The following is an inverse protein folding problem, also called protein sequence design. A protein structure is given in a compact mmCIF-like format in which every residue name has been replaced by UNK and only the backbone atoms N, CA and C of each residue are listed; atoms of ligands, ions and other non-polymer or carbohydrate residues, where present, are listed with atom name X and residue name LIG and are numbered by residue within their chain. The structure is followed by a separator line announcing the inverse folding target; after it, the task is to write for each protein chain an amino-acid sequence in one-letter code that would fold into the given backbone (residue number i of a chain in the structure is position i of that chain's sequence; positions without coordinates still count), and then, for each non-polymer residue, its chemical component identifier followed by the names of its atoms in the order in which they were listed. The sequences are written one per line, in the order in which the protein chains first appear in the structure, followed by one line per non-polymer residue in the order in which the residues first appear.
data_IF_145462306131
#
_entry.id   IF_145462306131
#
_cell.length_a   1.000
_cell.length_b   1.000
_cell.length_c   1.000
_cell.angle_alpha   90.00
_cell.angle_beta   90.00
_cell.angle_gamma   90.00
#
_symmetry.space_group_name_H-M   'P 1'
#
loop_
_entity.id
_entity.type
_entity.pdbx_description
1 polymer ?
#
# COMPACT_ATOMS: atom_id res chain seq x y z
N UNK A 1 2.44 31.84 10.11
CA UNK A 1 2.08 32.85 10.91
C UNK A 1 2.81 33.72 11.18
N UNK A 2 4.20 33.06 11.35
CA UNK A 2 5.09 34.55 11.73
C UNK A 2 5.92 35.30 10.71
N UNK A 3 5.81 34.79 9.70
CA UNK A 3 6.35 36.17 8.45
C UNK A 3 5.12 37.50 8.75
N UNK A 4 3.47 36.92 8.55
CA UNK A 4 3.03 38.04 8.50
C UNK A 4 2.82 38.89 9.72
N UNK A 5 2.79 38.27 10.75
CA UNK A 5 2.95 38.80 12.11
C UNK A 5 3.87 39.63 12.07
N UNK A 6 5.40 39.46 11.72
CA UNK A 6 6.44 40.27 11.53
C UNK A 6 6.10 41.31 10.47
N UNK A 7 5.79 41.19 9.29
CA UNK A 7 5.09 42.30 8.34
C UNK A 7 4.47 43.03 9.47
N UNK A 8 3.56 42.75 9.62
CA UNK A 8 2.08 43.52 10.45
C UNK A 8 3.08 44.79 11.53
N UNK A 9 3.86 44.15 12.64
CA UNK A 9 4.59 44.44 13.56
C UNK A 9 5.69 45.61 12.68
N UNK A 10 6.21 45.35 11.95
CA UNK A 10 7.01 46.47 11.17
C UNK A 10 6.56 47.56 10.18
N UNK A 11 5.48 47.74 10.17
CA UNK A 11 4.70 48.43 9.45
C UNK A 11 3.90 49.03 10.91
N UNK A 12 3.28 48.70 11.78
CA UNK A 12 2.87 49.51 13.02
C UNK A 12 4.46 50.23 13.96
N UNK A 13 5.36 49.02 13.92
CA UNK A 13 6.42 50.38 14.41
C UNK A 13 6.92 51.23 13.47
N UNK A 14 6.77 51.32 11.92
CA UNK A 14 7.21 52.58 11.99
C UNK A 14 6.03 53.47 11.32
N UNK A 15 5.28 52.90 11.43
CA UNK A 15 4.27 54.80 12.06
C UNK A 15 4.44 55.15 13.05
N UNK A 16 4.68 54.00 13.68
CA UNK A 16 4.68 54.48 15.42
C UNK A 16 5.71 55.45 15.34
N UNK A 17 6.97 55.28 14.97
CA UNK A 17 8.58 55.84 14.78
C UNK A 17 7.66 57.31 14.01
N UNK A 18 7.22 57.37 13.09
CA UNK A 18 6.85 58.75 12.43
C UNK A 18 6.04 59.28 12.84
N UNK A 19 4.83 59.22 14.00
CA UNK A 19 4.11 59.85 14.58
C UNK A 19 5.27 60.46 15.79
N UNK A 20 6.06 59.45 16.46
CA UNK A 20 7.00 59.99 17.77
C UNK A 20 8.03 61.10 17.14
N UNK A 21 8.56 60.99 16.13
CA UNK A 21 9.04 61.86 15.16
C UNK A 21 8.37 63.46 15.11
N UNK A 22 7.44 63.39 14.83
CA UNK A 22 6.52 64.40 14.72
C UNK A 22 5.56 65.28 16.01
N UNK A 23 5.63 64.22 17.17
CA UNK A 23 5.22 64.67 18.19
C UNK A 23 6.49 65.29 18.95
N UNK A 24 7.85 64.66 18.55
CA UNK A 24 9.04 64.94 19.11
C UNK A 24 9.61 66.59 18.38
N UNK A 25 8.68 67.00 17.54
CA UNK A 25 9.04 68.08 17.14
C UNK A 25 9.84 68.30 15.59
N UNK A 26 10.50 67.57 14.82
CA UNK A 26 10.84 67.41 13.63
C UNK A 26 10.02 67.74 12.76
N UNK A 27 10.43 68.78 11.91
CA UNK A 27 9.72 69.64 10.40
C UNK A 27 8.91 68.41 9.78
N UNK A 28 8.05 69.33 9.64
CA UNK A 28 6.45 68.13 8.46
C UNK A 28 7.57 68.03 7.44
N UNK A 29 8.25 68.71 6.97
CA UNK A 29 8.53 68.07 5.37
C UNK A 29 9.41 67.17 5.70
N UNK A 30 9.78 66.94 6.55
CA UNK A 30 11.20 65.79 6.80
C UNK A 30 10.53 64.22 7.05
N UNK A 31 9.36 64.60 8.17
CA UNK A 31 8.18 63.50 8.69
C UNK A 31 7.57 63.45 7.26
N UNK A 32 6.94 63.66 6.18
CA UNK A 32 6.16 63.43 5.40
C UNK A 32 7.21 62.93 4.15
N UNK A 33 8.68 63.22 4.03
CA UNK A 33 9.39 62.97 3.30
C UNK A 33 9.55 61.27 3.69
N UNK A 34 10.13 61.13 4.92
CA UNK A 34 10.48 59.68 5.46
C UNK A 34 9.25 58.72 5.06
N UNK A 35 8.07 59.13 5.24
CA UNK A 35 7.08 59.00 5.26
C UNK A 35 6.37 58.51 3.95
N UNK A 36 6.62 58.96 3.02
CA UNK A 36 6.70 58.68 1.93
C UNK A 36 7.55 57.53 0.84
N UNK A 37 9.17 57.41 1.30
CA UNK A 37 10.11 56.70 1.42
C UNK A 37 9.28 54.84 2.23
N UNK A 38 8.94 55.26 2.94
CA UNK A 38 8.41 53.75 3.45
C UNK A 38 7.14 53.22 2.92
N UNK A 39 6.17 54.08 2.55
CA UNK A 39 5.19 53.95 2.24
C UNK A 39 5.71 53.66 0.21
N UNK A 40 6.49 54.22 -0.33
CA UNK A 40 7.45 54.04 -1.47
C UNK A 40 8.13 52.42 -1.56
N UNK A 41 8.72 51.81 -0.21
CA UNK A 41 9.14 51.03 -0.33
C UNK A 41 8.20 49.66 0.06
N UNK A 42 7.29 49.95 0.71
CA UNK A 42 5.92 49.01 1.07
C UNK A 42 4.88 48.87 -0.17
N UNK A 43 5.08 49.51 -0.74
CA UNK A 43 4.14 49.88 -2.47
C UNK A 43 4.95 48.54 -3.48
N UNK A 44 6.47 48.84 -3.43
CA UNK A 44 7.75 48.15 -3.85
C UNK A 44 7.17 46.66 -3.71
N UNK A 45 7.43 46.36 -1.94
CA UNK A 45 7.00 45.01 -2.08
C UNK A 45 5.97 44.29 -2.43
N UNK A 46 4.59 45.34 -2.27
CA UNK A 46 3.58 44.76 -3.16
C UNK A 46 3.59 44.17 -4.46
N UNK A 47 4.31 45.38 -5.35
CA UNK A 47 4.38 45.28 -6.38
C UNK A 47 5.33 44.24 -6.90
N UNK A 48 6.34 43.96 -6.12
CA UNK A 48 7.58 42.68 -5.81
C UNK A 48 6.73 41.57 -6.31
N UNK A 49 5.55 41.31 -5.27
CA UNK A 49 5.38 39.97 -4.59
C UNK A 49 4.09 39.63 -5.24
N UNK A 50 2.70 40.02 -5.18
CA UNK A 50 1.70 39.62 -5.35
C UNK A 50 1.93 39.25 -6.98
N UNK A 51 1.71 39.84 -7.85
CA UNK A 51 1.65 40.09 -9.13
C UNK A 51 2.60 38.62 -9.81
N UNK A 52 3.78 39.05 -9.29
CA UNK A 52 4.70 37.73 -9.97
C UNK A 52 4.71 37.06 -8.94
N UNK A 53 4.52 36.60 -7.94
CA UNK A 53 3.90 34.87 -7.47
C UNK A 53 2.68 34.28 -7.62
N UNK A 54 1.65 35.25 -8.75
CA UNK A 54 0.30 34.56 -8.47
C UNK A 54 0.87 34.12 -10.21
N UNK A 55 1.37 35.10 -11.04
CA UNK A 55 2.19 35.05 -12.52
C UNK A 55 2.63 33.41 -12.40
N UNK A 56 3.58 33.27 -11.24
CA UNK A 56 4.72 32.10 -11.47
C UNK A 56 3.97 30.80 -10.92
N UNK A 57 2.94 31.13 -9.70
CA UNK A 57 2.40 30.09 -9.33
C UNK A 57 1.01 29.15 -10.15
N UNK A 58 0.60 30.23 -11.29
CA UNK A 58 -0.10 29.74 -12.41
C UNK A 58 0.59 29.29 -13.35
N UNK A 59 1.85 29.49 -13.84
CA UNK A 59 2.99 28.94 -14.79
C UNK A 59 3.38 27.10 -14.19
N UNK A 60 3.56 27.50 -13.09
CA UNK A 60 3.74 26.02 -12.58
C UNK A 60 2.37 25.09 -12.46
N UNK A 61 1.35 25.65 -12.21
CA UNK A 61 0.04 24.62 -12.20
C UNK A 61 0.10 24.35 -14.01
N UNK A 62 0.17 25.33 -14.76
CA UNK A 62 0.39 24.97 -16.51
C UNK A 62 1.39 23.92 -16.28
N UNK A 63 2.66 23.59 -15.85
CA UNK A 63 3.52 22.60 -16.03
C UNK A 63 2.83 21.68 -15.42
N UNK A 64 2.14 21.28 -13.94
CA UNK A 64 2.00 20.35 -13.64
C UNK A 64 0.45 19.57 -14.55
N UNK A 65 -0.11 20.40 -15.64
CA UNK A 65 -0.77 20.30 -16.06
C UNK A 65 -0.23 19.37 -17.45
N UNK A 66 0.64 19.75 -18.01
CA UNK A 66 1.51 19.33 -18.72
C UNK A 66 1.70 18.01 -18.57
N UNK A 67 2.57 17.51 -16.92
CA UNK A 67 2.89 16.52 -16.61
C UNK A 67 1.61 15.76 -16.62
N UNK A 68 0.87 15.99 -15.90
CA UNK A 68 -0.41 15.10 -16.28
C UNK A 68 -1.24 14.66 -16.91
N UNK A 69 -1.34 15.68 -18.54
CA UNK A 69 -1.55 14.82 -19.57
C UNK A 69 -0.76 13.80 -20.15
N UNK A 70 0.53 14.00 -20.34
CA UNK A 70 1.77 13.11 -20.83
C UNK A 70 1.65 11.34 -19.89
N UNK A 71 1.12 11.72 -18.62
CA UNK A 71 0.91 10.43 -18.04
C UNK A 71 -0.94 10.11 -18.42
N UNK A 72 -1.31 10.53 -19.27
CA UNK A 72 -2.82 9.92 -19.94
C UNK A 72 -3.33 10.40 -18.57
N UNK A 73 -3.47 11.35 -17.38
CA UNK A 73 -4.59 11.98 -16.61
C UNK A 73 -5.34 12.91 -17.46
N UNK A 74 -6.92 12.77 -17.46
CA UNK A 74 -7.51 13.66 -18.57
C UNK A 74 -7.86 14.84 -16.99
N UNK A 75 -7.32 16.31 -17.61
CA UNK A 75 -7.64 17.72 -17.19
C UNK A 75 -8.04 18.52 -17.97
N UNK A 76 -9.84 19.10 -16.93
CA UNK A 76 -10.69 19.98 -17.75
C UNK A 76 -9.73 21.21 -18.77
N UNK A 77 -10.14 21.06 -19.75
CA UNK A 77 -9.55 22.44 -20.58
C UNK A 77 -10.03 23.67 -20.36
N UNK A 78 -11.35 24.14 -19.45
CA UNK A 78 -11.55 25.25 -18.88
C UNK A 78 -10.73 25.34 -17.51
N UNK A 79 -10.16 24.39 -16.64
CA UNK A 79 -8.62 24.95 -15.87
C UNK A 79 -7.27 25.22 -16.52
N UNK A 80 -7.09 24.55 -17.34
CA UNK A 80 -5.97 25.10 -18.36
C UNK A 80 -6.09 27.06 -18.66
N UNK A 81 -6.97 27.15 -19.31
CA UNK A 81 -7.42 28.18 -19.95
C UNK A 81 -7.69 29.37 -18.46
N UNK A 82 -8.25 28.93 -17.50
CA UNK A 82 -7.61 30.09 -16.29
C UNK A 82 -6.97 30.22 -15.67
N UNK A 83 -5.78 29.13 -15.68
CA UNK A 83 -4.45 29.52 -15.24
C UNK A 83 -3.85 30.07 -16.55
N UNK A 84 -3.67 30.01 -17.59
CA UNK A 84 -3.32 30.62 -18.87
C UNK A 84 -3.32 31.95 -18.75
N UNK A 85 -4.92 32.10 -18.30
CA UNK A 85 -5.07 34.04 -17.97
C UNK A 85 -4.97 34.07 -16.74
N UNK A 86 -5.15 33.83 -15.64
CA UNK A 86 -4.26 34.16 -14.94
C UNK A 86 -3.05 34.34 -15.15
N UNK A 87 -1.84 33.74 -15.36
CA UNK A 87 -0.82 33.98 -15.93
C UNK A 87 -0.86 35.33 -16.63
N UNK A 88 -1.52 35.42 -17.67
CA UNK A 88 -1.05 36.47 -18.97
C UNK A 88 -1.76 37.86 -18.22
N UNK A 89 -2.28 38.02 -17.37
CA UNK A 89 -3.48 39.19 -16.62
C UNK A 89 -2.35 39.57 -15.60
N UNK A 90 -1.72 38.51 -14.86
CA UNK A 90 -0.46 38.97 -13.68
C UNK A 90 0.56 39.41 -14.39
N UNK A 91 1.51 38.89 -15.65
CA UNK A 91 2.55 39.36 -15.94
C UNK A 91 1.62 40.73 -16.53
N UNK A 92 0.97 40.95 -17.16
CA UNK A 92 0.18 42.61 -17.08
C UNK A 92 0.26 43.25 -16.27
N UNK A 93 0.09 42.98 -15.23
CA UNK A 93 -0.44 44.22 -14.01
C UNK A 93 0.78 44.07 -13.15
N UNK A 94 1.66 43.11 -13.46
CA UNK A 94 2.83 43.62 -12.69
C UNK A 94 3.68 43.88 -13.03
N UNK A 95 4.08 44.11 -15.32
CA UNK A 95 4.81 45.56 -15.87
C UNK A 95 3.72 46.71 -15.75
N UNK A 96 2.71 46.60 -15.88
CA UNK A 96 2.09 48.14 -15.63
C UNK A 96 2.19 48.52 -14.35
N UNK A 97 2.20 48.01 -13.94
CA UNK A 97 2.41 48.72 -12.17
C UNK A 97 3.81 48.94 -12.03
N UNK A 98 5.02 48.54 -12.66
CA UNK A 98 6.52 48.88 -12.57
C UNK A 98 6.46 50.34 -13.43
N UNK A 99 5.99 50.80 -14.67
CA UNK A 99 6.12 51.43 -15.79
C UNK A 99 4.97 52.58 -15.28
N UNK A 100 3.72 52.24 -14.90
CA UNK A 100 3.41 53.30 -13.97
C UNK A 100 3.64 54.39 -13.08
N UNK A 101 4.49 53.42 -11.95
CA UNK A 101 4.66 53.72 -11.11
C UNK A 101 6.23 54.37 -11.15
N UNK A 102 6.86 53.93 -12.10
CA UNK A 102 8.01 55.26 -12.71
C UNK A 102 7.62 56.08 -13.39
N UNK A 103 6.12 56.08 -14.25
CA UNK A 103 5.46 57.37 -14.51
C UNK A 103 5.59 58.09 -13.84
N UNK A 104 5.15 57.42 -12.88
CA UNK A 104 4.24 58.70 -11.01
C UNK A 104 5.23 59.24 -10.12
N UNK A 105 6.40 58.35 -10.10
CA UNK A 105 7.63 58.78 -9.95
C UNK A 105 8.39 60.05 -10.95
N UNK A 106 8.62 59.99 -12.05
CA UNK A 106 8.76 61.03 -12.72
C UNK A 106 8.16 62.11 -13.00
N UNK A 107 7.20 62.23 -12.96
CA UNK A 107 6.16 63.48 -13.07
C UNK A 107 6.00 64.10 -11.84
N UNK A 108 6.07 63.51 -10.70
CA UNK A 108 6.85 63.94 -9.51
C UNK A 108 7.90 64.55 -9.35
N UNK A 109 8.51 64.38 -9.80
CA UNK A 109 10.19 64.20 -9.50
C UNK A 109 10.69 65.66 -10.17
N UNK A 110 9.85 66.02 -11.90
CA UNK A 110 10.17 66.77 -12.50
C UNK A 110 8.94 68.23 -11.71
N UNK A 111 8.29 67.55 -11.44
CA UNK A 111 7.14 69.04 -11.19
C UNK A 111 7.94 69.18 -9.82
N UNK A 112 8.64 68.77 -8.85
CA UNK A 112 9.07 69.35 -7.82
C UNK A 112 11.28 69.66 -7.80
N UNK A 113 11.26 69.19 -8.63
CA UNK A 113 13.06 69.44 -9.62
C UNK A 113 13.62 68.52 -8.52
N UNK A 114 13.28 67.79 -7.35
CA UNK A 114 14.16 66.59 -6.57
C UNK A 114 14.94 65.92 -7.44
N UNK A 115 16.34 66.25 -7.91
CA UNK A 115 16.94 64.98 -8.29
C UNK A 115 17.18 63.40 -7.62
N UNK A 116 16.96 63.61 -6.81
CA UNK A 116 16.65 62.03 -5.81
C UNK A 116 15.72 61.13 -6.65
N UNK A 117 15.02 61.67 -7.00
CA UNK A 117 13.14 61.13 -7.77
C UNK A 117 13.83 59.80 -8.83
N UNK A 118 14.49 60.69 -9.38
CA UNK A 118 15.13 59.89 -10.52
C UNK A 118 15.95 58.73 -10.16
N UNK A 119 16.41 58.38 -9.28
CA UNK A 119 17.35 57.28 -8.69
C UNK A 119 16.08 56.10 -8.42
N UNK A 120 15.10 56.60 -7.64
CA UNK A 120 13.65 56.25 -7.64
C UNK A 120 13.13 55.27 -8.43
N UNK A 121 13.17 56.32 -9.27
CA UNK A 121 12.57 55.77 -10.70
C UNK A 121 13.44 54.75 -11.28
N UNK A 122 14.79 55.47 -11.49
CA UNK A 122 15.70 54.00 -11.78
C UNK A 122 15.61 52.50 -11.05
N UNK A 123 15.72 52.78 -9.66
CA UNK A 123 15.57 51.43 -8.91
C UNK A 123 14.14 50.59 -9.13
N UNK A 124 13.10 51.65 -9.40
CA UNK A 124 11.51 50.99 -9.46
C UNK A 124 11.62 49.86 -10.89
N UNK A 125 12.15 50.47 -12.18
CA UNK A 125 12.31 49.78 -13.20
C UNK A 125 13.57 48.75 -12.99
N UNK A 126 14.12 48.79 -12.35
CA UNK A 126 15.40 47.53 -11.95
C UNK A 126 14.85 45.94 -11.48
N UNK A 127 13.90 46.66 -10.26
CA UNK A 127 13.59 45.78 -9.24
C UNK A 127 12.47 44.77 -9.85
N UNK A 128 11.87 45.50 -11.50
CA UNK A 128 11.28 44.67 -11.96
C UNK A 128 11.52 43.27 -12.45
N UNK A 129 12.88 43.36 -12.74
CA UNK A 129 13.91 41.43 -12.68
C UNK A 129 14.30 41.07 -11.72
N UNK A 130 13.87 41.58 -10.30
CA UNK A 130 14.14 40.73 -9.35
C UNK A 130 13.83 39.80 -9.16
N UNK A 131 12.46 39.71 -9.35
CA UNK A 131 11.52 38.41 -8.50
C UNK A 131 11.76 37.31 -9.53
N UNK A 132 11.59 37.88 -11.37
CA UNK A 132 12.04 36.75 -11.84
C UNK A 132 13.48 36.68 -12.24
N UNK A 133 14.19 36.62 -12.37
CA UNK A 133 15.56 36.20 -11.31
C UNK A 133 15.41 35.46 -10.50
N UNK A 134 15.06 35.71 -9.31
CA UNK A 134 14.53 34.73 -8.10
C UNK A 134 13.88 33.27 -8.44
N UNK A 135 12.87 33.35 -9.26
CA UNK A 135 11.95 32.54 -10.01
C UNK A 135 12.58 31.44 -10.61
N UNK A 136 13.80 32.16 -11.48
CA UNK A 136 14.52 31.25 -12.56
C UNK A 136 15.63 30.51 -11.94
N UNK A 137 16.17 31.32 -10.89
CA UNK A 137 16.90 30.86 -9.99
C UNK A 137 16.50 29.23 -9.40
N UNK A 138 15.33 29.83 -8.22
CA UNK A 138 14.58 28.79 -7.90
C UNK A 138 13.93 27.50 -8.45
N UNK A 139 13.10 27.89 -9.62
CA UNK A 139 13.42 26.50 -10.66
C UNK A 139 14.57 26.00 -11.22
N UNK A 140 15.43 26.32 -10.95
CA UNK A 140 17.23 25.59 -11.50
C UNK A 140 17.50 24.63 -10.62
N UNK A 141 17.34 25.41 -9.25
CA UNK A 141 17.57 24.94 -8.18
C UNK A 141 16.30 23.34 -8.03
N UNK A 142 15.53 23.42 -8.39
CA UNK A 142 14.06 22.29 -8.31
C UNK A 142 14.60 21.17 -9.52
N UNK A 143 15.09 21.62 -10.61
CA UNK A 143 15.37 20.93 -11.72
C UNK A 143 16.72 20.34 -11.05
N UNK A 144 17.77 20.68 -10.78
CA UNK A 144 18.39 20.01 -9.85
C UNK A 144 18.50 19.44 -9.16
N UNK A 145 18.08 19.07 -7.65
CA UNK A 145 17.09 18.47 -7.33
C UNK A 145 16.70 17.10 -7.55
N UNK A 146 16.08 17.34 -8.64
CA UNK A 146 15.26 16.37 -9.30
C UNK A 146 15.92 15.31 -10.08
N UNK A 147 16.72 15.70 -10.66
CA UNK A 147 18.11 15.39 -11.33
C UNK A 147 19.19 14.84 -10.42
N UNK A 148 19.70 15.08 -9.60
CA UNK A 148 20.17 14.72 -8.44
C UNK A 148 19.48 13.55 -7.93
N UNK A 149 18.38 13.56 -7.59
CA UNK A 149 17.16 12.57 -6.95
C UNK A 149 17.16 11.54 -7.65
N UNK A 150 17.08 11.34 -9.12
CA UNK A 150 16.93 10.41 -10.16
C UNK A 150 18.77 9.91 -10.51
N UNK A 151 19.28 10.88 -9.77
CA UNK A 151 20.48 9.78 -10.61
C UNK A 151 21.26 8.87 -9.28
N UNK A 152 20.97 9.57 -7.59
CA UNK A 152 21.24 8.89 -6.53
C UNK A 152 19.90 8.08 -6.40
N UNK A 153 18.70 7.99 -6.48
CA UNK A 153 17.82 6.76 -6.17
C UNK A 153 17.52 5.89 -7.22
N UNK A 154 17.57 6.02 -8.13
CA UNK A 154 17.47 4.30 -9.06
C UNK A 154 18.76 3.21 -8.62
N UNK A 155 19.65 3.68 -8.12
CA UNK A 155 21.00 2.66 -7.32
C UNK A 155 20.33 1.96 -6.30
N UNK A 156 19.28 2.90 -4.97
CA UNK A 156 18.95 2.49 -3.75
C UNK A 156 17.89 1.06 -4.41
N UNK A 157 17.07 1.97 -5.29
CA UNK A 157 15.83 1.31 -5.73
C UNK A 157 15.64 0.02 -6.25
N UNK A 158 16.80 0.00 -7.50
CA UNK A 158 17.78 -1.24 -8.00
C UNK A 158 18.13 -2.50 -7.19
N UNK A 159 19.01 -1.64 -5.77
CA UNK A 159 19.58 -2.64 -4.41
C UNK A 159 18.04 -3.23 -4.14
N UNK A 160 17.14 -2.64 -3.58
CA UNK A 160 16.09 -3.04 -3.09
C UNK A 160 15.38 -3.84 -3.48
N UNK A 161 15.12 -3.78 -5.39
CA UNK A 161 14.40 -4.72 -6.04
C UNK A 161 15.11 -6.03 -6.31
N UNK A 162 16.28 -6.54 -6.15
CA UNK A 162 17.10 -6.94 -6.75
C UNK A 162 17.30 -7.53 -5.09
N UNK A 163 16.95 -7.26 -3.51
CA UNK A 163 16.75 -7.96 -2.51
C UNK A 163 15.62 -8.43 -2.60
N UNK A 164 15.00 -7.74 -2.79
CA UNK A 164 13.10 -8.64 -2.55
C UNK A 164 13.67 -9.43 -3.85
N UNK A 165 13.79 -9.44 -5.38
CA UNK A 165 13.73 -10.97 -6.31
C UNK A 165 14.78 -11.55 -5.71
N UNK A 166 15.94 -11.58 -4.83
CA UNK A 166 16.58 -12.61 -4.06
C UNK A 166 16.02 -13.67 -3.26
N UNK A 167 15.40 -12.60 -2.54
CA UNK A 167 14.45 -13.49 -1.47
C UNK A 167 13.02 -14.05 -2.03
N UNK A 168 12.13 -14.00 -3.12
CA UNK A 168 11.40 -14.31 -3.60
C UNK A 168 11.48 -15.18 -3.99
N UNK A 169 13.06 -15.27 -5.62
CA UNK A 169 14.09 -16.76 -5.35
C UNK A 169 14.24 -18.09 -4.48
N UNK A 170 14.87 -17.56 -3.12
CA UNK A 170 14.99 -18.29 -2.24
C UNK A 170 13.64 -19.00 -2.10
N UNK A 171 12.79 -18.00 -1.08
CA UNK A 171 11.31 -18.56 -0.99
C UNK A 171 10.89 -19.64 -2.10
N UNK A 172 10.98 -19.38 -3.26
CA UNK A 172 10.33 -20.31 -4.54
C UNK A 172 11.06 -21.95 -4.27
N UNK A 173 12.36 -21.94 -4.01
CA UNK A 173 13.25 -23.03 -3.86
C UNK A 173 13.27 -23.78 -2.28
N UNK A 174 12.78 -23.15 -1.19
CA UNK A 174 12.39 -23.93 0.15
C UNK A 174 11.06 -24.49 -0.57
N UNK A 175 9.83 -23.80 -1.42
CA UNK A 175 8.78 -24.70 -1.56
C UNK A 175 8.75 -25.44 -2.43
N UNK A 176 9.80 -25.50 -3.49
CA UNK A 176 9.96 -26.79 -4.48
C UNK A 176 10.98 -27.94 -3.57
N UNK A 177 11.82 -27.35 -2.69
CA UNK A 177 12.22 -28.36 -1.74
C UNK A 177 11.41 -29.28 -0.56
N UNK A 178 10.64 -28.52 -0.60
CA UNK A 178 9.57 -29.20 0.80
C UNK A 178 8.13 -29.66 0.01
N UNK A 179 7.87 -29.73 -1.05
CA UNK A 179 6.91 -30.29 -2.12
C UNK A 179 7.73 -31.62 -2.58
N UNK A 180 8.36 -31.50 -3.10
CA UNK A 180 9.66 -32.65 -3.03
C UNK A 180 9.54 -33.65 -1.80
N UNK A 181 9.52 -33.37 -0.83
CA UNK A 181 9.83 -33.97 0.42
C UNK A 181 8.11 -34.88 0.52
N UNK A 182 7.41 -33.57 0.40
CA UNK A 182 6.40 -34.06 0.91
C UNK A 182 5.63 -35.18 -0.65
N UNK A 183 6.06 -35.14 -1.70
CA UNK A 183 5.84 -36.04 -2.96
C UNK A 183 6.96 -37.41 -2.27
N UNK A 184 7.55 -37.70 -1.81
CA UNK A 184 8.43 -38.50 -1.17
C UNK A 184 7.44 -39.49 -0.55
N UNK A 185 7.24 -38.71 0.80
CA UNK A 185 6.65 -38.87 1.80
C UNK A 185 5.05 -39.63 1.43
N UNK A 186 4.53 -39.07 0.58
CA UNK A 186 2.91 -39.64 -0.04
C UNK A 186 3.45 -40.55 -0.68
N UNK A 187 4.88 -40.86 -1.58
CA UNK A 187 4.58 -42.44 -2.16
C UNK A 187 5.25 -43.46 -0.97
N UNK A 188 6.01 -43.14 0.03
CA UNK A 188 6.15 -43.92 0.77
C UNK A 188 5.06 -44.14 1.96
N UNK A 189 3.91 -43.40 2.23
CA UNK A 189 2.60 -43.80 2.77
C UNK A 189 1.74 -44.56 1.94
N UNK A 190 2.00 -44.12 0.76
CA UNK A 190 0.99 -45.28 -0.32
C UNK A 190 1.54 -46.37 -0.04
N UNK A 191 3.31 -46.50 -0.14
CA UNK A 191 3.20 -48.13 -0.42
C UNK A 191 3.35 -49.00 0.92
N UNK A 192 3.22 -48.14 2.46
CA UNK A 192 2.80 -48.49 3.71
C UNK A 192 1.36 -49.39 3.46
N UNK A 193 0.87 -48.50 3.22
CA UNK A 193 -1.04 -48.76 2.78
C UNK A 193 -1.14 -49.73 2.35
N UNK A 194 -0.16 -49.70 0.88
CA UNK A 194 -0.42 -51.33 -0.06
C UNK A 194 -0.10 -52.37 0.65
N UNK A 195 0.93 -52.30 1.35
CA UNK A 195 1.38 -53.29 1.55
C UNK A 195 0.94 -53.85 3.35
N UNK A 196 -0.17 -52.97 3.76
CA UNK A 196 -1.55 -53.55 5.10
C UNK A 196 -2.10 -54.21 4.45
N UNK A 197 -2.78 -53.36 3.44
CA UNK A 197 -4.09 -53.71 2.56
C UNK A 197 -3.76 -55.13 2.13
N UNK A 198 -2.35 -55.65 1.64
CA UNK A 198 -2.40 -56.83 1.10
C UNK A 198 -2.45 -58.20 2.68
N UNK A 199 -1.49 -57.29 3.91
CA UNK A 199 -1.20 -58.84 4.80
C UNK A 199 -2.92 -58.50 5.53
N UNK A 200 -3.68 -57.33 5.49
CA UNK A 200 -5.36 -57.48 5.92
C UNK A 200 -5.98 -58.26 5.14
N UNK A 201 -6.00 -58.56 4.10
CA UNK A 201 -6.31 -59.92 2.90
C UNK A 201 -5.72 -61.14 3.19
N UNK A 202 -4.60 -61.29 3.13
CA UNK A 202 -4.14 -62.73 3.73
C UNK A 202 -4.24 -63.38 4.68
N UNK A 203 -4.84 -62.06 6.24
CA UNK A 203 -5.05 -62.61 7.43
C UNK A 203 -6.69 -63.00 7.38
N UNK A 204 -7.45 -62.34 6.54
CA UNK A 204 -8.95 -62.32 5.81
C UNK A 204 -8.82 -63.83 5.83
N UNK A 205 -8.21 -64.08 4.24
CA UNK A 205 -8.10 -65.56 4.07
C UNK A 205 -7.70 -66.60 5.13
N UNK A 206 -6.89 -66.35 6.12
CA UNK A 206 -6.66 -67.25 6.32
C UNK A 206 -7.94 -67.90 7.67
N UNK A 207 -7.70 -66.59 8.66
CA UNK A 207 -9.37 -66.90 8.98
C UNK A 207 -10.48 -67.39 8.45
N UNK A 208 -10.69 -67.21 7.35
CA UNK A 208 -12.09 -68.06 6.86
C UNK A 208 -11.54 -69.23 6.31
N UNK A 209 -10.09 -69.76 5.94
CA UNK A 209 -9.93 -71.27 5.78
C UNK A 209 -9.66 -71.85 7.58
N UNK A 210 -9.42 -71.23 8.49
CA UNK A 210 -9.50 -71.56 9.78
C UNK A 210 -11.30 -72.12 10.25
N UNK A 211 -12.27 -70.92 9.96
CA UNK A 211 -13.19 -71.28 9.88
C UNK A 211 -14.28 -72.45 8.79
N UNK A 212 -13.52 -72.46 7.81
CA UNK A 212 -13.73 -73.50 7.13
C UNK A 212 -13.62 -74.94 7.86
N UNK A 213 -12.44 -74.90 8.25
CA UNK A 213 -11.85 -75.78 8.81
C UNK A 213 -13.03 -76.15 10.23
N UNK A 214 -13.17 -75.30 10.77
CA UNK A 214 -13.69 -75.57 12.02
C UNK A 214 -14.53 -76.08 12.33
N UNK A 215 -15.84 -75.48 10.71
CA UNK A 215 -17.21 -75.83 10.30
C UNK A 215 -17.27 -77.50 9.71
N UNK A 216 -16.25 -77.73 9.28
CA UNK A 216 -15.81 -79.27 8.37
C UNK A 216 -15.77 -80.44 10.02
N UNK A 217 -15.10 -79.66 11.31
CA UNK A 217 -14.48 -80.02 12.13
C UNK A 217 -16.02 -80.22 13.34
N UNK A 218 -16.88 -79.55 13.14
CA UNK A 218 -18.10 -79.42 13.94
C UNK A 218 -19.30 -80.34 13.41
N UNK A 219 -19.08 -79.85 11.96
CA UNK A 219 -20.19 -81.28 11.45
C UNK A 219 -19.40 -82.59 11.68
N UNK A 220 -18.36 -83.08 11.57
CA UNK A 220 -17.71 -84.26 11.89
C UNK A 220 -18.49 -84.48 13.26
N UNK A 221 -18.20 -84.29 14.14
CA UNK A 221 -18.15 -84.03 15.81
C UNK A 221 -19.88 -84.17 15.91
N UNK A 222 -20.73 -83.18 15.22
CA UNK A 222 -22.26 -83.84 15.50
C UNK A 222 -22.28 -84.67 14.87
N UNK A 223 -21.82 -85.22 13.61
CA UNK A 223 -22.07 -86.54 12.87
C UNK A 223 -22.24 -87.81 13.80
N UNK A 224 -20.40 -87.46 14.77
CA UNK A 224 -20.19 -88.82 15.43
C UNK A 224 -21.33 -88.79 17.16
N UNK A 225 -22.24 -87.87 17.29
CA UNK A 225 -22.70 -87.51 18.58
C UNK A 225 -24.04 -88.14 17.75
N UNK A 226 -24.96 -87.58 16.43
CA UNK A 226 -26.10 -88.08 16.17
C UNK A 226 -25.73 -89.90 16.19
N UNK A 227 -24.86 -90.45 15.39
CA UNK A 227 -24.24 -91.95 15.41
C UNK A 227 -24.47 -92.38 16.61
N UNK A 228 -24.03 -91.60 17.58
CA UNK A 228 -24.13 -92.23 18.83
C UNK A 228 -25.61 -92.56 19.62
N UNK A 229 -26.19 -91.79 19.44
CA UNK A 229 -27.42 -91.42 19.82
C UNK A 229 -28.33 -92.65 18.93
N UNK A 230 -28.09 -93.00 17.61
CA UNK A 230 -28.97 -94.40 16.60
C UNK A 230 -28.14 -95.29 17.69
N UNK A 231 -27.25 -95.36 18.07
CA UNK A 231 -26.29 -96.84 18.31
C UNK A 231 -27.01 -97.19 19.99
N UNK A 232 -27.48 -95.77 20.12
CA UNK A 232 -28.35 -95.98 21.93
C UNK A 232 -29.29 -96.16 21.74
N UNK A 233 -30.17 -95.88 20.53
CA UNK A 233 -31.67 -96.15 20.15
C UNK A 233 -31.53 -97.85 19.40
N UNK A 234 -30.75 -97.93 18.94
CA UNK A 234 -30.62 -99.92 18.45
C UNK A 234 -30.29 -100.18 19.67
N UNK A 235 -29.25 -100.40 21.14
CA UNK A 235 -29.42 -101.10 21.97
C UNK A 235 -30.17 -100.99 23.13
N UNK A 236 -31.16 -100.07 23.01
CA UNK A 236 -32.54 -99.78 24.09
C UNK A 236 -33.76 -100.72 22.73
N UNK A 237 -33.69 -100.92 21.54
CA UNK A 237 -34.56 -102.09 20.73
C UNK A 237 -33.99 -103.11 21.29
N UNK A 238 -32.48 -103.49 21.18
CA UNK A 238 -32.64 -104.82 21.74
C UNK A 238 -32.29 -105.20 23.26
N UNK A 239 -31.97 -104.57 23.76
CA UNK A 239 -32.19 -104.36 25.33
C UNK A 239 -34.26 -104.87 25.46
N UNK A 240 -34.84 -104.04 25.07
CA UNK A 240 -36.55 -104.63 24.48
C UNK A 240 -36.72 -105.60 24.38
N UNK A 241 -35.76 -106.34 22.92
CA UNK A 241 -35.96 -107.73 22.08
C UNK A 241 -35.43 -108.89 23.44
N UNK A 242 -34.68 -108.80 24.25
CA UNK A 242 -34.29 -109.56 25.47
C UNK A 242 -35.05 -109.52 25.79
N UNK A 243 -35.68 -108.13 26.73
CA UNK A 243 -36.71 -108.51 27.34
C UNK A 243 -37.80 -109.03 27.17
N UNK A 244 -38.51 -109.36 25.89
CA UNK A 244 -39.43 -110.12 25.68
C UNK A 244 -39.31 -111.36 25.29
N UNK A 245 -37.99 -112.06 25.02
CA UNK A 245 -37.78 -113.59 25.29
C UNK A 245 -37.72 -113.96 26.46
N UNK A 246 -37.11 -113.02 27.71
CA UNK A 246 -37.46 -113.87 28.68
C UNK A 246 -38.95 -114.02 29.52
N UNK A 247 -39.50 -113.38 29.21
CA UNK A 247 -41.09 -113.35 29.64
C UNK A 247 -41.65 -114.54 29.14
N UNK A 248 -41.26 -115.51 28.29
CA UNK A 248 -42.24 -116.83 27.63
C UNK A 248 -41.48 -117.74 27.84
N UNK A 249 -41.17 -117.98 29.21
CA UNK A 249 -41.23 -119.58 29.75
C UNK A 249 -40.86 -119.65 30.90
N UNK A 250 -42.07 -119.46 32.21
CA UNK A 250 -42.01 -120.21 33.10
C UNK A 250 -43.45 -120.00 33.57
N UNK A 251 -44.10 -121.44 33.82
CA UNK A 251 -45.27 -121.84 34.64
C UNK A 251 -46.44 -121.84 34.25
N UNK A 252 -47.83 -122.29 34.85
CA UNK A 252 -47.14 -124.13 35.00
C UNK A 252 -48.89 -124.82 34.80
N UNK A 253 -48.66 -126.49 34.40
CA UNK A 253 -49.32 -127.35 34.81
C UNK A 253 -51.00 -127.29 35.21
N UNK A 254 -51.60 -128.34 34.37
CA UNK A 254 -52.25 -129.37 35.15
C UNK A 254 -53.30 -130.13 33.98
N UNK A 255 -53.15 -131.33 34.48
CA UNK A 255 -54.45 -132.23 33.09
C UNK A 255 -53.68 -133.43 32.19
#
# INVERSE_FOLDING_TARGET
MGRFLGAVAAVVAAAAALVFAYVAGAPPAVVLAVGAGVLSLLWLMLLLTLPWNLYFRAHAVLAEILVSREKGIEVSQARDAEAARIARTMLRTAVAGHVLTVAVVLSVTWATGEFTGYWFAAFFLLSTFFRPAGAYFGQLRRRLGTLLKDVTYPRDDVVEVRARVDRAEAGTRALEEKAEEQYKALAELRRTVDALAMSTYERAEEVDRRMAALGREFESTVNRLTDNQDIIAGVKAFLRLLRTTDVTDSAPTSG
#
